data_IF_172292350216
#
_entry.id   IF_172292350216
#
_cell.length_a   1.000
_cell.length_b   1.000
_cell.length_c   1.000
_cell.angle_alpha   90.00
_cell.angle_beta   90.00
_cell.angle_gamma   90.00
#
_symmetry.space_group_name_H-M   'P 1'
#
loop_
_entity.id
_entity.type
_entity.pdbx_description
1 polymer ?
#
# COMPACT_ATOMS: atom_id res chain seq x y z
N UNK A 1 6.76 0.48 -25.80
CA UNK A 1 5.71 -0.17 -26.55
C UNK A 1 4.55 0.71 -27.58
N UNK A 2 4.18 1.62 -27.04
CA UNK A 2 3.63 2.25 -28.47
C UNK A 2 4.20 3.11 -29.14
N UNK A 3 5.17 3.07 -29.95
CA UNK A 3 6.51 3.91 -30.33
C UNK A 3 6.97 5.46 -29.69
N UNK A 4 6.20 5.68 -28.83
CA UNK A 4 6.88 7.33 -28.26
C UNK A 4 7.68 7.63 -27.88
N UNK A 5 8.58 8.57 -27.74
CA UNK A 5 9.71 9.03 -27.12
C UNK A 5 9.56 8.95 -25.86
N UNK A 6 9.52 8.71 -24.35
CA UNK A 6 9.92 8.96 -23.45
C UNK A 6 10.51 9.09 -22.31
N UNK A 7 10.51 10.12 -21.77
CA UNK A 7 11.17 10.51 -20.32
C UNK A 7 10.71 10.68 -19.07
N UNK A 8 11.65 9.84 -18.40
CA UNK A 8 10.87 10.21 -17.25
C UNK A 8 11.69 11.00 -16.02
N UNK A 9 11.64 11.72 -15.37
CA UNK A 9 12.21 12.41 -14.29
C UNK A 9 11.95 12.34 -12.99
N UNK A 10 12.97 11.68 -12.26
CA UNK A 10 13.39 11.31 -11.05
C UNK A 10 14.08 11.63 -9.47
N UNK A 11 13.89 12.36 -9.02
CA UNK A 11 15.43 12.68 -8.20
C UNK A 11 16.01 11.99 -7.65
N UNK A 12 15.36 10.79 -7.49
CA UNK A 12 15.58 9.90 -5.93
C UNK A 12 15.93 8.57 -6.70
N UNK A 13 15.73 8.75 -8.14
CA UNK A 13 16.14 7.59 -8.96
C UNK A 13 14.90 6.23 -8.69
N UNK A 14 14.72 5.31 -9.87
CA UNK A 14 13.95 4.03 -9.96
C UNK A 14 13.30 3.74 -8.56
N UNK A 15 12.00 3.99 -8.38
CA UNK A 15 11.34 3.05 -7.13
C UNK A 15 11.84 3.54 -5.28
N UNK A 16 12.89 4.59 -5.44
CA UNK A 16 13.16 5.17 -4.32
C UNK A 16 12.28 5.65 -3.26
N UNK A 17 10.97 5.73 -3.74
CA UNK A 17 9.50 6.51 -2.65
C UNK A 17 9.22 5.27 -2.02
N UNK A 18 8.08 5.64 -2.29
CA UNK A 18 7.02 4.79 -1.44
C UNK A 18 6.71 3.18 -2.31
N UNK A 19 7.27 3.10 -3.40
CA UNK A 19 7.21 1.71 -3.94
C UNK A 19 8.52 0.83 -3.25
N UNK A 20 9.35 1.02 -3.02
CA UNK A 20 10.23 0.64 -2.68
C UNK A 20 9.93 -0.63 -0.96
N UNK A 21 8.73 0.60 -0.14
CA UNK A 21 9.30 0.35 1.11
C UNK A 21 7.62 -0.47 1.48
N UNK A 22 7.01 -0.64 0.42
CA UNK A 22 5.48 -1.50 0.40
C UNK A 22 5.30 -2.59 1.00
N UNK A 23 4.41 -2.71 1.83
CA UNK A 23 4.24 -4.51 1.97
C UNK A 23 4.12 -5.75 1.14
N UNK A 24 4.31 -5.28 0.08
CA UNK A 24 3.89 -5.72 -1.64
C UNK A 24 2.66 -6.57 -2.04
N UNK A 25 1.77 -6.45 -0.84
CA UNK A 25 0.45 -7.41 -0.89
C UNK A 25 -0.38 -6.29 -2.05
N UNK A 26 -0.61 -7.40 -2.75
CA UNK A 26 -2.01 -7.42 -4.38
C UNK A 26 -3.16 -7.44 -3.66
N UNK A 27 -3.57 -6.57 -3.12
CA UNK A 27 -4.83 -6.81 -2.24
C UNK A 27 -6.24 -6.91 -3.13
N UNK A 28 -7.22 -7.32 -3.75
CA UNK A 28 -7.68 -7.85 -4.73
C UNK A 28 -9.12 -8.03 -3.65
N UNK A 29 -8.99 -8.20 -2.58
CA UNK A 29 -10.35 -8.04 -1.87
C UNK A 29 -10.51 -6.66 -1.03
N UNK A 30 -9.58 -5.84 -1.19
CA UNK A 30 -9.62 -4.33 -0.52
C UNK A 30 -10.24 -3.62 -1.58
N UNK A 31 -11.81 -3.62 -1.42
CA UNK A 31 -13.22 -2.89 -2.60
C UNK A 31 -13.81 -1.59 -1.44
N UNK A 32 -13.38 -1.82 -0.05
CA UNK A 32 -14.01 -0.77 0.64
C UNK A 32 -13.00 0.51 1.19
N UNK A 33 -13.48 2.08 1.06
CA UNK A 33 -12.65 3.36 0.95
C UNK A 33 -12.09 3.11 2.37
N UNK A 34 -11.07 3.51 3.00
CA UNK A 34 -10.87 3.53 4.17
C UNK A 34 -11.05 4.70 5.14
N UNK A 35 -12.10 5.42 4.18
CA UNK A 35 -12.66 6.52 4.97
C UNK A 35 -14.05 5.91 5.90
N UNK A 36 -14.21 5.54 7.04
CA UNK A 36 -15.50 5.20 7.46
C UNK A 36 -16.07 6.00 8.62
N UNK A 37 -17.49 6.34 8.99
CA UNK A 37 -17.86 6.82 10.23
C UNK A 37 -16.98 5.77 11.39
N UNK A 38 -17.07 4.98 11.67
CA UNK A 38 -16.19 3.79 12.56
C UNK A 38 -15.07 5.08 13.01
N UNK A 39 -14.29 5.74 12.10
CA UNK A 39 -12.90 6.29 12.07
C UNK A 39 -12.79 7.43 13.51
N UNK A 40 -13.98 8.21 13.46
CA UNK A 40 -14.58 9.47 13.95
C UNK A 40 -14.14 9.15 15.72
N UNK A 41 -14.61 8.16 16.27
CA UNK A 41 -14.73 7.87 17.88
C UNK A 41 -13.30 7.19 18.10
N UNK A 42 -12.49 7.14 16.80
CA UNK A 42 -10.61 6.78 17.04
C UNK A 42 -9.70 7.66 17.07
N UNK A 43 -10.72 8.66 16.35
CA UNK A 43 -9.70 10.28 16.59
C UNK A 43 -8.47 10.53 17.26
N UNK A 44 -9.67 10.57 18.78
CA UNK A 44 -8.36 11.18 19.91
C UNK A 44 -7.42 10.17 20.41
N UNK A 45 -7.86 8.32 19.69
CA UNK A 45 -6.68 7.41 20.17
C UNK A 45 -5.47 7.83 19.39
N UNK A 46 -5.74 7.75 17.67
CA UNK A 46 -4.97 8.25 16.70
C UNK A 46 -3.89 9.88 17.16
N UNK A 47 -4.35 10.63 17.28
CA UNK A 47 -4.07 11.93 18.06
C UNK A 47 -3.01 11.77 19.57
N UNK A 48 -3.43 10.36 20.58
CA UNK A 48 -3.13 11.00 21.64
C UNK A 48 -1.89 9.51 22.30
N UNK A 49 -2.13 8.40 21.39
CA UNK A 49 -1.53 6.78 21.67
C UNK A 49 -0.41 6.91 20.74
N UNK A 50 0.78 6.89 21.07
CA UNK A 50 1.81 6.32 20.47
C UNK A 50 2.54 5.05 20.33
N UNK A 51 1.33 4.49 20.54
CA UNK A 51 1.76 2.95 20.39
C UNK A 51 0.24 2.45 19.39
N UNK A 52 -0.49 3.30 18.66
CA UNK A 52 -2.05 3.45 17.80
C UNK A 52 -0.72 2.54 16.53
N UNK A 53 -1.30 1.80 15.66
CA UNK A 53 -1.25 1.63 14.47
C UNK A 53 -1.35 2.94 13.71
N UNK A 54 -2.18 3.42 13.62
CA UNK A 54 -2.32 4.86 13.02
C UNK A 54 -2.08 6.15 13.84
N UNK A 55 -1.02 6.86 13.86
CA UNK A 55 -1.21 7.93 14.46
C UNK A 55 -0.85 9.41 13.18
N UNK A 56 -1.30 10.62 14.16
CA UNK A 56 -1.09 12.00 14.00
C UNK A 56 -0.19 12.38 14.47
N UNK A 57 0.86 13.41 13.74
CA UNK A 57 1.85 13.92 14.62
C UNK A 57 1.35 15.23 14.81
N UNK A 58 1.37 15.72 16.23
CA UNK A 58 0.77 16.44 16.81
C UNK A 58 1.16 18.18 15.75
N UNK A 59 2.62 18.14 16.01
CA UNK A 59 3.16 19.53 15.29
C UNK A 59 2.43 19.55 13.78
N UNK A 60 2.13 18.24 12.95
CA UNK A 60 1.50 18.66 11.62
C UNK A 60 0.22 18.67 11.32
N UNK A 61 -0.18 18.69 13.08
CA UNK A 61 -2.41 18.66 12.77
C UNK A 61 -2.22 19.88 12.03
N UNK A 62 -1.96 21.27 12.19
CA UNK A 62 -2.87 22.63 11.44
C UNK A 62 -2.50 22.25 10.02
N UNK A 63 -1.74 21.49 9.43
CA UNK A 63 -1.14 21.24 7.99
C UNK A 63 -2.36 20.40 7.33
N UNK A 64 -2.58 19.28 8.38
CA UNK A 64 -3.09 18.15 7.80
C UNK A 64 -4.70 17.61 7.95
N UNK A 65 -5.20 18.71 9.04
CA UNK A 65 -6.55 18.83 9.92
C UNK A 65 -7.86 19.37 8.37
N UNK A 66 -7.26 20.38 7.56
CA UNK A 66 -8.30 20.47 6.38
C UNK A 66 -8.39 19.41 5.47
N UNK A 67 -7.60 18.69 5.04
CA UNK A 67 -7.65 17.20 4.42
C UNK A 67 -8.60 16.19 4.93
N UNK A 68 -8.10 15.99 6.40
CA UNK A 68 -8.86 15.40 7.37
C UNK A 68 -10.15 15.29 7.31
N UNK A 69 -10.58 16.68 7.65
CA UNK A 69 -12.24 16.95 7.20
C UNK A 69 -12.58 16.46 6.15
N UNK A 70 -11.95 16.87 4.99
CA UNK A 70 -12.50 16.14 3.75
C UNK A 70 -12.38 15.37 3.65
N UNK A 71 -12.24 14.11 4.17
CA UNK A 71 -11.57 12.18 4.34
C UNK A 71 -12.34 11.83 4.91
N UNK A 72 -12.85 12.66 6.43
CA UNK A 72 -14.22 12.14 6.88
C UNK A 72 -15.67 12.55 6.34
N UNK A 73 -15.48 13.80 5.99
CA UNK A 73 -16.68 14.22 5.32
C UNK A 73 -17.09 13.20 4.01
N UNK A 74 -16.21 12.30 3.37
CA UNK A 74 -16.42 11.20 2.38
C UNK A 74 -16.91 9.97 2.91
N UNK A 75 -16.46 9.87 4.21
CA UNK A 75 -17.05 8.55 4.86
C UNK A 75 -18.20 8.49 5.06
N UNK A 76 -19.15 9.23 4.27
CA UNK A 76 -20.62 9.26 4.27
C UNK A 76 -21.42 8.42 3.26
N UNK A 77 -22.22 6.96 3.43
CA UNK A 77 -22.89 5.77 3.01
C UNK A 77 -22.90 5.96 1.25
N UNK A 78 -23.21 7.17 1.22
CA UNK A 78 -23.64 7.60 -0.74
C UNK A 78 -22.30 7.53 -1.33
N UNK A 79 -21.35 8.27 -0.69
CA UNK A 79 -20.16 8.47 -1.34
C UNK A 79 -19.12 6.93 -0.88
N UNK A 80 -19.20 6.28 -0.14
CA UNK A 80 -18.84 4.94 -0.03
C UNK A 80 -19.04 3.67 -1.05
N UNK A 81 -20.56 4.04 -1.06
CA UNK A 81 -20.76 3.33 -2.24
C UNK A 81 -20.09 3.31 -3.68
N UNK A 82 -20.53 4.75 -4.33
CA UNK A 82 -19.70 5.20 -5.40
C UNK A 82 -18.17 5.14 -5.37
N UNK A 83 -17.63 4.86 -4.00
CA UNK A 83 -16.02 4.83 -3.84
C UNK A 83 -15.96 3.26 -4.46
N UNK A 84 -16.56 2.26 -3.43
CA UNK A 84 -16.48 0.71 -3.85
C UNK A 84 -16.45 0.98 -5.08
N UNK A 85 -17.52 1.05 -5.78
CA UNK A 85 -17.88 0.37 -7.11
C UNK A 85 -16.38 1.24 -7.67
N UNK A 86 -15.84 2.26 -7.50
CA UNK A 86 -15.31 2.48 -8.67
C UNK A 86 -13.65 1.48 -8.31
N UNK A 87 -13.51 1.46 -6.98
CA UNK A 87 -12.11 0.67 -6.23
C UNK A 87 -11.78 -0.55 -6.98
N UNK A 88 -13.43 -1.04 -7.14
CA UNK A 88 -13.62 -2.38 -7.28
C UNK A 88 -13.34 -2.95 -9.01
N UNK A 89 -14.13 -1.93 -9.99
CA UNK A 89 -13.63 -1.85 -11.26
C UNK A 89 -12.01 -1.81 -11.71
N UNK A 90 -11.30 -1.22 -11.07
CA UNK A 90 -9.59 -0.90 -11.04
C UNK A 90 -9.54 -2.42 -10.72
N UNK A 91 -9.68 -2.60 -9.45
CA UNK A 91 -8.88 -3.98 -8.82
C UNK A 91 -9.36 -4.94 -9.86
N UNK A 92 -10.55 -4.83 -10.54
CA UNK A 92 -10.98 -6.48 -11.31
C UNK A 92 -9.90 -6.64 -12.39
N UNK A 93 -9.25 -5.77 -13.07
CA UNK A 93 -8.35 -5.67 -14.50
C UNK A 93 -6.73 -5.76 -13.44
N UNK A 94 -6.78 -4.84 -12.23
CA UNK A 94 -5.30 -4.78 -11.78
C UNK A 94 -4.45 -6.31 -11.90
N UNK A 95 -4.25 -7.14 -11.89
CA UNK A 95 -3.85 -8.34 -11.86
C UNK A 95 -3.41 -9.24 -12.86
N UNK A 96 -4.60 -8.65 -13.93
CA UNK A 96 -4.31 -9.50 -15.03
C UNK A 96 -3.24 -8.40 -15.84
N UNK A 97 -3.91 -7.08 -15.48
CA UNK A 97 -2.77 -5.64 -15.96
C UNK A 97 -1.39 -5.89 -16.03
N UNK A 98 -0.88 -6.68 -14.61
CA UNK A 98 0.55 -6.76 -14.12
C UNK A 98 0.99 -8.28 -14.83
N UNK A 99 0.11 -9.17 -14.68
CA UNK A 99 1.06 -10.40 -15.18
C UNK A 99 0.89 -10.68 -16.86
N UNK A 100 -0.16 -9.63 -17.53
CA UNK A 100 0.40 -9.02 -19.04
C UNK A 100 1.76 -8.37 -18.77
N UNK A 101 1.65 -7.36 -17.73
CA UNK A 101 3.00 -6.65 -18.14
C UNK A 101 4.79 -7.20 -17.79
N UNK A 102 4.29 -8.09 -16.73
CA UNK A 102 5.68 -8.99 -16.31
C UNK A 102 5.50 -10.06 -17.43
N UNK A 103 5.02 -10.70 -17.31
CA UNK A 103 4.85 -11.59 -18.44
C UNK A 103 6.05 -10.68 -20.48
N UNK A 104 5.70 -9.98 -20.53
CA UNK A 104 5.65 -8.83 -21.45
C UNK A 104 7.53 -8.80 -21.47
N UNK A 105 7.79 -8.63 -20.32
CA UNK A 105 9.55 -8.91 -19.99
C UNK A 105 10.21 -9.89 -19.49
N UNK A 106 9.47 -10.83 -19.38
CA UNK A 106 10.06 -12.20 -18.92
C UNK A 106 10.15 -12.23 -16.93
N UNK A 107 9.46 -11.91 -16.55
CA UNK A 107 9.63 -11.63 -14.85
C UNK A 107 8.04 -11.76 -13.95
N UNK A 108 7.44 -12.57 -14.51
CA UNK A 108 6.61 -12.95 -14.09
C UNK A 108 6.39 -13.46 -12.66
N UNK A 109 7.53 -14.07 -12.29
CA UNK A 109 8.03 -14.63 -10.99
C UNK A 109 8.23 -13.42 -9.47
N UNK A 110 8.00 -12.27 -10.47
CA UNK A 110 8.16 -11.05 -9.34
C UNK A 110 6.76 -11.21 -8.68
N UNK A 111 5.66 -11.07 -8.70
CA UNK A 111 4.57 -11.74 -8.21
C UNK A 111 4.10 -12.93 -8.40
N UNK A 112 3.64 -13.11 -7.04
CA UNK A 112 2.69 -14.77 -6.87
C UNK A 112 1.27 -14.74 -6.62
N UNK A 113 0.51 -15.38 -7.08
CA UNK A 113 -1.12 -15.38 -6.94
C UNK A 113 -1.02 -16.43 -5.31
N UNK A 114 -0.39 -16.15 -4.73
CA UNK A 114 -0.80 -17.79 -3.87
C UNK A 114 -1.49 -17.16 -2.46
N UNK A 115 -2.64 -16.16 -2.32
CA UNK A 115 -3.80 -15.98 -1.60
C UNK A 115 -3.08 -15.09 -0.85
N UNK A 116 -3.33 -14.80 0.47
CA UNK A 116 -3.49 -14.23 1.41
C UNK A 116 -4.45 -14.81 2.97
N UNK A 117 -3.95 -14.67 3.85
CA UNK A 117 -4.74 -14.72 4.94
C UNK A 117 -4.98 -13.91 6.17
N UNK A 118 -6.05 -13.48 6.62
CA UNK A 118 -6.51 -12.26 7.64
C UNK A 118 -7.05 -13.56 8.63
N UNK A 119 -6.30 -13.02 9.56
CA UNK A 119 -6.01 -13.91 10.81
C UNK A 119 -6.88 -12.95 11.90
N UNK A 120 -7.73 -14.09 13.11
CA UNK A 120 -8.21 -13.16 14.40
C UNK A 120 -7.75 -14.31 15.69
N UNK A 121 -6.94 -14.11 16.83
CA UNK A 121 -6.84 -14.14 18.06
C UNK A 121 -7.96 -13.72 19.01
N UNK A 122 -8.95 -12.85 18.49
CA UNK A 122 -10.16 -12.39 19.41
C UNK A 122 -11.09 -13.15 18.37
N UNK A 123 -12.31 -13.42 19.06
CA UNK A 123 -13.31 -14.14 18.92
C UNK A 123 -14.63 -12.88 18.28
N UNK A 124 -14.52 -11.82 19.07
CA UNK A 124 -15.84 -10.87 18.97
C UNK A 124 -15.13 -9.87 18.07
N UNK A 125 -13.70 -9.86 18.12
CA UNK A 125 -13.35 -8.99 16.65
C UNK A 125 -13.79 -10.11 15.33
N UNK A 126 -13.76 -11.33 15.43
CA UNK A 126 -13.98 -12.32 14.18
C UNK A 126 -15.57 -11.66 14.15
N UNK A 127 -16.39 -12.22 15.09
CA UNK A 127 -18.50 -11.87 15.14
C UNK A 127 -18.46 -10.42 14.23
N UNK A 128 -17.78 -9.69 15.14
CA UNK A 128 -17.80 -8.03 14.72
C UNK A 128 -17.43 -7.91 13.28
N UNK A 129 -16.45 -8.82 12.64
CA UNK A 129 -16.01 -8.35 10.94
C UNK A 129 -17.13 -9.77 10.13
N UNK A 130 -18.36 -10.00 10.46
CA UNK A 130 -18.96 -11.01 9.86
C UNK A 130 -19.74 -10.30 9.09
N UNK A 131 -20.01 -8.73 9.36
CA UNK A 131 -20.54 -8.05 8.36
C UNK A 131 -20.38 -7.28 7.09
N UNK A 132 -18.61 -7.57 7.06
CA UNK A 132 -17.34 -7.09 6.54
C UNK A 132 -17.69 -8.06 5.62
N UNK A 133 -17.93 -9.60 5.71
CA UNK A 133 -17.60 -10.54 5.03
C UNK A 133 -18.83 -10.91 4.11
N UNK A 134 -19.86 -10.24 4.68
CA UNK A 134 -21.02 -10.45 3.73
C UNK A 134 -21.24 -9.09 2.83
N UNK A 135 -20.59 -8.14 3.09
CA UNK A 135 -20.65 -7.12 2.27
C UNK A 135 -19.24 -7.60 1.38
N UNK A 136 -18.49 -8.12 1.59
CA UNK A 136 -17.57 -8.57 0.22
C UNK A 136 -18.02 -9.78 -0.43
N UNK A 137 -18.72 -10.45 0.16
CA UNK A 137 -19.63 -11.47 -0.49
C UNK A 137 -20.63 -10.86 -1.58
N UNK A 138 -21.32 -10.05 -1.69
CA UNK A 138 -22.13 -8.86 -2.11
C UNK A 138 -21.12 -8.57 -3.84
N UNK A 139 -19.73 -8.10 -2.86
CA UNK A 139 -19.35 -7.50 -4.30
C UNK A 139 -18.46 -8.51 -5.03
N UNK A 140 -18.69 -9.79 -4.80
CA UNK A 140 -18.68 -10.84 -5.31
C UNK A 140 -16.48 -11.14 -4.85
N UNK A 141 -16.13 -10.77 -3.82
CA UNK A 141 -14.47 -11.09 -3.60
C UNK A 141 -15.19 -12.37 -2.53
N UNK A 142 -14.18 -13.59 -3.20
CA UNK A 142 -14.51 -14.91 -2.73
C UNK A 142 -13.42 -15.11 -1.56
N UNK A 143 -13.58 -15.88 -0.66
CA UNK A 143 -13.58 -15.93 0.44
C UNK A 143 -13.22 -17.32 1.03
N UNK A 144 -12.84 -17.85 2.04
CA UNK A 144 -12.69 -19.26 2.89
C UNK A 144 -12.47 -19.01 4.24
N UNK A 145 -13.67 -20.25 4.88
CA UNK A 145 -13.14 -19.50 6.38
C UNK A 145 -12.68 -20.46 6.81
N UNK A 146 -11.03 -20.43 7.52
CA UNK A 146 -10.13 -21.84 7.98
C UNK A 146 -10.82 -21.85 9.65
N UNK A 147 -10.83 -22.96 10.22
CA UNK A 147 -10.83 -23.01 12.04
C UNK A 147 -9.34 -23.08 12.36
N UNK A 148 -9.69 -22.52 13.49
CA UNK A 148 -7.78 -23.21 14.26
C UNK A 148 -7.20 -24.41 14.00
N UNK A 149 -7.93 -25.25 13.92
CA UNK A 149 -7.43 -26.55 13.42
C UNK A 149 -6.74 -26.46 11.76
N UNK A 150 -7.53 -25.94 10.94
CA UNK A 150 -7.20 -25.63 9.80
C UNK A 150 -5.72 -25.02 9.33
N UNK A 151 -5.90 -23.88 9.99
CA UNK A 151 -4.56 -23.01 10.81
C UNK A 151 -3.70 -23.86 11.06
N UNK A 152 -3.24 -24.22 11.72
CA UNK A 152 -2.46 -24.99 12.31
C UNK A 152 -2.28 -26.29 11.48
N UNK A 153 -3.22 -26.51 11.06
CA UNK A 153 -2.76 -27.85 9.91
C UNK A 153 -1.50 -27.85 8.64
N UNK A 154 -2.19 -25.98 8.48
CA UNK A 154 -1.52 -25.30 7.52
C UNK A 154 -0.65 -24.57 7.03
N UNK A 155 -0.44 -24.07 8.81
CA UNK A 155 0.50 -22.87 8.86
C UNK A 155 1.58 -23.36 10.74
N UNK A 156 1.97 -24.76 10.83
CA UNK A 156 2.30 -25.17 11.61
C UNK A 156 3.52 -24.23 12.08
N UNK A 157 3.35 -23.26 12.05
CA UNK A 157 4.13 -22.24 12.60
C UNK A 157 3.95 -21.05 13.24
N UNK A 158 2.56 -20.65 12.96
CA UNK A 158 2.01 -19.93 13.53
C UNK A 158 1.28 -20.29 14.53
N UNK A 159 1.22 -19.14 15.91
CA UNK A 159 0.84 -18.77 16.95
C UNK A 159 -0.50 -19.79 17.81
N UNK A 160 -0.75 -20.50 18.38
CA UNK A 160 -1.85 -21.47 18.92
C UNK A 160 -3.23 -20.31 19.18
N UNK A 161 -2.40 -18.94 19.74
CA UNK A 161 -3.77 -17.67 19.92
C UNK A 161 -4.32 -17.49 18.63
N UNK A 162 -4.10 -17.78 17.23
CA UNK A 162 -4.53 -17.15 16.57
C UNK A 162 -5.73 -18.73 16.14
N UNK A 163 -7.07 -17.82 16.24
CA UNK A 163 -8.80 -18.87 16.25
C UNK A 163 -9.20 -19.05 14.95
N UNK A 164 -9.28 -17.69 13.99
CA UNK A 164 -9.88 -17.97 13.08
C UNK A 164 -9.09 -17.27 11.81
N UNK A 165 -9.70 -17.61 10.51
CA UNK A 165 -8.82 -17.18 9.61
C UNK A 165 -9.90 -16.97 8.32
N UNK A 166 -9.52 -15.69 7.72
CA UNK A 166 -9.96 -15.57 6.17
C UNK A 166 -8.82 -14.93 5.36
N UNK A 167 -9.49 -16.50 4.40
CA UNK A 167 -8.44 -16.88 3.20
C UNK A 167 -8.93 -16.45 2.04
N UNK A 168 -8.55 -15.51 1.19
CA UNK A 168 -8.31 -14.90 0.06
C UNK A 168 -7.48 -15.52 -1.11
N UNK A 169 -7.77 -16.13 -1.79
CA UNK A 169 -7.71 -16.89 -2.50
C UNK A 169 -6.64 -16.55 -3.81
N UNK A 170 -7.73 -15.63 -4.36
CA UNK A 170 -7.80 -14.28 -5.43
C UNK A 170 -6.68 -12.93 -5.41
N UNK A 171 -5.98 -13.23 -4.22
CA UNK A 171 -5.03 -12.03 -3.68
C UNK A 171 -3.45 -12.31 -4.20
N UNK A 172 -2.48 -11.96 -4.09
CA UNK A 172 -1.15 -11.85 -4.98
C UNK A 172 0.02 -11.29 -3.92
N UNK A 173 0.81 -11.24 -4.28
CA UNK A 173 2.18 -10.63 -3.68
C UNK A 173 2.99 -9.96 -4.26
N UNK A 174 3.85 -9.38 -4.42
CA UNK A 174 5.31 -9.25 -4.79
C UNK A 174 6.34 -9.74 -4.11
N UNK A 175 7.29 -10.86 -4.31
CA UNK A 175 8.45 -10.99 -3.77
C UNK A 175 9.66 -9.86 -3.20
N UNK A 176 9.53 -8.69 -4.11
CA UNK A 176 10.71 -7.81 -3.81
C UNK A 176 9.92 -6.62 -4.82
N UNK A 177 9.08 -5.54 -4.10
CA UNK A 177 8.44 -4.65 -4.74
C UNK A 177 9.92 -3.13 -5.65
N UNK A 178 10.89 -3.86 -4.65
CA UNK A 178 12.21 -2.98 -5.56
C UNK A 178 12.48 -3.24 -6.92
N UNK A 179 12.31 -4.80 -6.70
CA UNK A 179 13.10 -5.25 -7.69
C UNK A 179 12.07 -4.95 -8.80
N UNK A 180 10.52 -5.31 -8.53
CA UNK A 180 9.51 -4.97 -9.62
C UNK A 180 9.79 -3.73 -10.58
N UNK A 181 9.90 -2.26 -9.55
CA UNK A 181 10.23 -1.09 -10.26
C UNK A 181 11.87 -1.35 -11.13
N UNK A 182 12.35 -1.83 -10.29
CA UNK A 182 13.79 -1.45 -11.39
C UNK A 182 13.96 -2.65 -12.72
N UNK A 183 13.14 -3.84 -12.44
CA UNK A 183 12.75 -4.73 -13.42
C UNK A 183 12.15 -3.98 -14.81
N UNK A 184 11.60 -2.96 -14.40
CA UNK A 184 10.07 -2.14 -15.11
C UNK A 184 11.31 -0.94 -16.21
N UNK A 185 11.92 -1.03 -15.38
CA UNK A 185 12.82 0.36 -15.26
C UNK A 185 13.80 0.10 -16.50
N UNK A 186 14.70 -1.11 -16.32
CA UNK A 186 15.30 -1.90 -17.14
C UNK A 186 14.61 -2.24 -18.97
N UNK A 187 13.64 -2.39 -18.60
CA UNK A 187 12.47 -2.72 -20.04
C UNK A 187 12.20 -1.29 -20.69
N UNK A 188 12.02 -0.59 -19.56
CA UNK A 188 11.63 0.64 -20.30
C UNK A 188 13.09 1.35 -20.94
N UNK A 189 14.23 1.10 -20.46
CA UNK A 189 14.98 1.79 -21.21
C UNK A 189 15.29 0.85 -22.50
N UNK A 190 15.41 -0.17 -22.08
CA UNK A 190 15.74 -1.50 -23.27
C UNK A 190 14.59 -0.95 -24.66
N UNK A 191 13.69 -0.50 -24.51
CA UNK A 191 12.82 0.36 -25.48
C UNK A 191 13.05 1.44 -26.01
N UNK A 192 13.72 2.02 -25.55
CA UNK A 192 14.59 3.52 -25.80
C UNK A 192 13.85 4.57 -25.22
N UNK A 193 13.24 4.27 -24.01
CA UNK A 193 13.00 5.49 -22.83
C UNK A 193 14.34 5.77 -22.01
N UNK A 194 14.08 7.34 -21.56
CA UNK A 194 15.35 8.06 -20.84
C UNK A 194 14.79 8.29 -19.81
N UNK A 195 15.63 7.90 -18.97
CA UNK A 195 15.55 8.25 -17.08
C UNK A 195 16.53 9.49 -17.08
N UNK A 196 15.98 9.86 -15.91
CA UNK A 196 16.50 11.21 -15.76
C UNK A 196 16.41 11.73 -14.25
N UNK A 197 17.67 11.56 -13.38
CA UNK A 197 17.71 11.40 -11.89
C UNK A 197 18.05 13.47 -11.53
N UNK A 198 16.65 14.00 -11.88
CA UNK A 198 16.52 15.17 -11.88
C UNK A 198 14.97 15.46 -11.26
N UNK A 199 15.37 16.83 -10.32
CA UNK A 199 13.61 17.28 -9.79
C UNK A 199 13.35 18.35 -10.95
N UNK A 200 11.49 17.94 -10.84
CA UNK A 200 11.01 18.77 -12.07
C UNK A 200 10.92 20.21 -11.06
N UNK A 201 11.09 21.12 -11.50
CA UNK A 201 11.02 22.64 -11.15
C UNK A 201 9.68 23.42 -11.11
N UNK A 202 9.39 23.00 -12.32
CA UNK A 202 8.08 23.64 -12.77
C UNK A 202 7.48 23.06 -14.47
N UNK A 203 6.67 22.87 -14.19
CA UNK A 203 5.03 22.58 -15.79
C UNK A 203 4.47 23.38 -16.00
N UNK A 204 4.36 23.53 -17.51
CA UNK A 204 2.92 24.27 -17.91
C UNK A 204 2.38 23.40 -19.26
N UNK A 205 0.76 23.65 -19.35
CA UNK A 205 -0.09 23.46 -19.60
C UNK A 205 0.60 23.30 -21.53
N UNK A 206 1.18 24.38 -21.95
CA UNK A 206 2.10 24.52 -23.52
C UNK A 206 3.52 23.30 -23.62
N UNK A 207 3.45 22.33 -22.55
CA UNK A 207 4.28 21.39 -22.64
C UNK A 207 5.34 21.78 -22.38
N UNK A 208 6.12 22.51 -21.79
CA UNK A 208 7.39 22.99 -20.78
C UNK A 208 7.56 22.21 -19.57
N UNK A 209 8.41 21.70 -18.92
CA UNK A 209 8.97 21.25 -18.11
C UNK A 209 10.53 21.81 -17.95
N UNK A 210 10.31 22.82 -16.49
CA UNK A 210 11.73 23.14 -16.14
C UNK A 210 12.38 22.42 -15.50
N UNK A 211 13.65 22.22 -15.49
CA UNK A 211 14.75 21.46 -14.46
C UNK A 211 15.83 21.72 -14.44
N UNK A 212 16.65 22.57 -13.49
CA UNK A 212 17.91 23.17 -13.23
C UNK A 212 17.88 24.35 -14.13
N UNK A 213 16.86 24.79 -13.90
CA UNK A 213 16.30 26.39 -14.99
C UNK A 213 16.48 26.17 -16.79
N UNK A 214 16.87 25.11 -16.81
CA UNK A 214 16.46 24.12 -18.33
C UNK A 214 15.39 24.04 -18.57
N UNK A 215 15.03 24.63 -19.58
CA UNK A 215 13.48 24.90 -20.47
C UNK A 215 13.73 23.39 -21.15
N UNK A 216 12.81 22.57 -21.26
CA UNK A 216 12.78 21.45 -21.92
C UNK A 216 10.94 20.94 -22.83
N UNK A 217 11.06 20.79 -23.63
CA UNK A 217 9.98 21.01 -24.57
C UNK A 217 9.12 19.07 -24.83
N UNK A 218 7.75 19.31 -24.38
CA UNK A 218 7.30 17.78 -24.42
C UNK A 218 5.62 17.85 -25.20
N UNK A 219 5.45 16.62 -25.73
CA UNK A 219 3.70 16.96 -26.41
C UNK A 219 2.96 16.84 -25.13
N UNK A 220 3.27 15.68 -24.55
CA UNK A 220 2.22 15.21 -23.25
C UNK A 220 3.31 15.45 -22.05
N UNK A 221 2.74 15.50 -20.82
CA UNK A 221 2.86 15.80 -19.60
C UNK A 221 2.15 14.51 -18.96
N UNK A 222 2.39 13.61 -17.79
CA UNK A 222 2.39 12.93 -16.82
C UNK A 222 2.27 13.29 -16.07
N UNK A 223 1.66 13.79 -14.69
CA UNK A 223 2.38 13.86 -13.02
C UNK A 223 1.82 12.14 -12.51
N UNK A 224 2.68 11.42 -11.94
CA UNK A 224 3.05 10.43 -10.94
C UNK A 224 4.34 10.58 -9.65
N UNK A 225 4.28 11.41 -9.53
CA UNK A 225 5.46 11.86 -8.66
C UNK A 225 4.88 11.81 -6.62
N UNK A 226 3.79 10.79 -6.52
CA UNK A 226 2.94 10.92 -6.14
C UNK A 226 2.97 12.05 -4.97
N UNK A 227 3.20 11.97 -3.57
CA UNK A 227 2.58 13.37 -2.55
C UNK A 227 3.18 14.64 -3.30
N UNK A 228 4.36 14.63 -4.03
CA UNK A 228 5.20 16.03 -4.45
C UNK A 228 4.31 16.24 -5.81
N UNK A 229 3.18 15.62 -6.23
CA UNK A 229 2.13 15.75 -7.46
C UNK A 229 1.33 17.36 -7.29
N UNK A 230 1.16 17.53 -5.92
CA UNK A 230 0.34 18.05 -5.58
C UNK A 230 0.47 19.63 -6.22
N UNK A 231 1.67 19.92 -6.35
CA UNK A 231 2.81 21.33 -6.70
C UNK A 231 2.35 21.49 -8.24
N UNK A 232 2.93 20.66 -9.46
CA UNK A 232 2.86 20.15 -10.61
C UNK A 232 1.76 20.22 -11.44
N UNK A 233 0.33 19.51 -10.27
CA UNK A 233 -0.79 19.64 -11.22
C UNK A 233 -1.59 20.72 -10.90
N UNK A 234 -1.45 21.19 -9.60
CA UNK A 234 -1.67 22.89 -9.58
C UNK A 234 -1.18 23.79 -10.84
N UNK A 235 -0.14 23.61 -11.18
CA UNK A 235 0.55 24.55 -12.53
C UNK A 235 0.42 24.01 -13.64
N UNK A 236 -0.02 22.75 -13.78
CA UNK A 236 -0.81 22.25 -14.94
C UNK A 236 -2.44 22.86 -15.53
N UNK A 237 -2.96 22.60 -14.38
CA UNK A 237 -4.27 22.38 -14.01
C UNK A 237 -5.28 24.17 -13.67
N UNK A 238 -4.77 24.28 -12.51
CA UNK A 238 -5.22 25.37 -11.64
C UNK A 238 -5.57 24.58 -10.38
N UNK A 239 -6.18 23.02 -10.56
CA UNK A 239 -6.54 22.26 -9.27
C UNK A 239 -5.62 22.30 -8.06
N UNK A 240 -6.20 22.62 -7.01
CA UNK A 240 -5.38 21.96 -5.67
C UNK A 240 -6.46 20.55 -5.24
N UNK A 241 -5.57 19.41 -5.97
CA UNK A 241 -5.79 18.17 -5.37
C UNK A 241 -5.63 17.75 -4.05
N UNK A 242 -5.96 16.67 -3.40
CA UNK A 242 -5.88 16.74 -1.90
C UNK A 242 -5.09 15.39 -1.35
N UNK A 243 -4.23 15.75 -1.81
CA UNK A 243 -2.75 14.96 -0.85
C UNK A 243 -2.26 15.15 -0.41
N UNK A 244 -2.42 13.93 0.66
CA UNK A 244 -1.77 14.45 2.04
C UNK A 244 -0.74 13.14 2.24
N UNK A 245 0.88 13.27 2.90
CA UNK A 245 1.34 12.39 3.30
C UNK A 245 0.97 11.78 4.45
N UNK A 246 0.58 9.88 4.29
CA UNK A 246 0.76 9.05 5.26
C UNK A 246 2.21 8.78 5.02
N UNK A 247 3.08 8.25 6.07
CA UNK A 247 4.19 8.05 6.11
C UNK A 247 3.93 6.20 6.59
N UNK A 248 4.06 5.30 5.58
CA UNK A 248 4.38 3.71 6.37
C UNK A 248 5.65 3.52 7.05
N UNK A 249 5.42 2.44 7.96
CA UNK A 249 6.84 1.63 8.53
C UNK A 249 6.30 0.59 8.06
N UNK A 250 7.49 -0.34 7.55
CA UNK A 250 8.09 -1.89 7.12
C UNK A 250 9.17 -1.97 8.26
N UNK A 251 9.41 -3.52 8.73
CA UNK A 251 10.54 -3.91 9.13
C UNK A 251 10.68 -5.42 8.47
N UNK A 252 12.04 -5.81 8.44
CA UNK A 252 12.17 -7.03 7.63
C UNK A 252 13.17 -7.96 8.65
N UNK A 253 12.59 -8.99 8.84
CA UNK A 253 13.30 -10.33 9.67
C UNK A 253 13.71 -11.13 8.58
N UNK A 254 15.13 -11.27 8.38
CA UNK A 254 15.79 -12.32 7.52
C UNK A 254 15.82 -13.31 8.31
N UNK A 255 15.92 -13.58 8.94
CA UNK A 255 16.06 -15.19 9.45
C UNK A 255 14.43 -16.19 9.25
N UNK A 256 13.78 -14.71 9.28
CA UNK A 256 12.23 -15.67 8.95
C UNK A 256 12.40 -15.93 7.37
N UNK A 257 12.74 -15.98 6.29
CA UNK A 257 12.99 -16.36 5.31
C UNK A 257 12.16 -17.90 5.17
N UNK A 258 10.96 -18.10 4.33
CA UNK A 258 10.23 -19.42 3.82
C UNK A 258 9.50 -19.41 5.67
N UNK A 259 9.53 -18.68 6.24
CA UNK A 259 8.51 -18.95 7.10
C UNK A 259 7.21 -18.99 6.95
N UNK A 260 6.28 -18.26 6.32
CA UNK A 260 5.03 -18.27 5.75
C UNK A 260 4.79 -18.44 3.97
N UNK A 261 3.94 -19.39 3.77
CA UNK A 261 4.14 -19.04 2.19
C UNK A 261 3.26 -18.20 1.74
N UNK A 262 2.45 -17.38 2.26
CA UNK A 262 1.78 -16.20 1.07
C UNK A 262 1.58 -15.95 2.36
N UNK A 263 1.18 -14.08 2.33
CA UNK A 263 1.03 -12.98 3.74
C UNK A 263 0.47 -13.19 3.99
N UNK A 264 0.05 -12.63 5.52
CA UNK A 264 -0.46 -13.21 6.88
C UNK A 264 -1.05 -11.67 7.57
N UNK A 265 -2.10 -11.61 7.38
CA UNK A 265 -2.51 -10.42 8.34
C UNK A 265 -3.15 -10.18 9.44
N UNK A 266 -2.61 -9.43 10.98
CA UNK A 266 -3.27 -9.72 11.88
C UNK A 266 -4.33 -8.97 11.91
N UNK A 267 -5.90 -9.43 12.24
CA UNK A 267 -6.57 -8.47 12.88
C UNK A 267 -6.67 -7.77 14.01
N UNK A 268 -6.29 -8.21 15.06
CA UNK A 268 -6.05 -8.23 16.26
C UNK A 268 -5.06 -7.14 16.55
N UNK A 269 -3.91 -6.72 15.67
CA UNK A 269 -2.44 -6.32 15.53
C UNK A 269 -2.31 -5.58 14.88
N UNK A 270 -2.84 -5.20 13.60
CA UNK A 270 -3.14 -4.36 12.78
C UNK A 270 -2.24 -3.86 12.27
N UNK A 271 -1.26 -5.65 11.28
CA UNK A 271 -0.39 -5.34 10.84
C UNK A 271 -0.22 -6.67 9.63
N UNK A 272 0.30 -6.28 8.70
CA UNK A 272 0.99 -7.89 7.48
C UNK A 272 2.35 -8.59 7.65
N UNK A 273 2.26 -9.40 7.14
CA UNK A 273 3.30 -10.28 7.19
C UNK A 273 3.42 -10.96 6.10
N UNK A 274 4.40 -10.64 5.07
CA UNK A 274 4.34 -10.70 3.92
C UNK A 274 5.82 -11.58 3.50
N UNK A 275 6.08 -12.68 3.18
CA UNK A 275 7.20 -13.21 2.40
C UNK A 275 7.75 -12.79 1.46
N UNK A 276 9.21 -12.42 1.11
CA UNK A 276 9.82 -11.79 0.58
C UNK A 276 10.84 -12.55 0.19
N UNK A 277 11.44 -11.74 -0.83
CA UNK A 277 12.90 -12.66 -1.45
C UNK A 277 14.14 -12.65 -0.58
N UNK A 278 14.06 -11.60 0.88
CA UNK A 278 15.20 -10.99 1.35
C UNK A 278 14.70 -11.36 2.61
N UNK A 279 13.46 -12.30 2.56
CA UNK A 279 13.02 -12.61 4.53
C UNK A 279 11.32 -11.72 4.29
N UNK A 280 11.02 -12.30 5.84
CA UNK A 280 9.82 -11.79 6.14
C UNK A 280 9.17 -9.96 6.55
N UNK A 281 8.84 -9.54 6.02
CA UNK A 281 8.79 -8.49 6.01
C UNK A 281 7.41 -8.04 6.67
N UNK A 282 7.20 -6.94 7.69
CA UNK A 282 6.04 -6.64 8.63
C UNK A 282 6.07 -4.97 8.11
N UNK A 283 4.56 -4.93 7.66
CA UNK A 283 4.13 -3.55 7.43
C UNK A 283 2.89 -3.20 8.50
N UNK A 284 2.33 -2.04 8.44
CA UNK A 284 1.08 -1.90 8.85
C UNK A 284 0.76 -0.53 9.97
N UNK A 285 2.08 -0.20 10.67
CA UNK A 285 2.24 1.03 10.87
C UNK A 285 2.27 2.24 10.32
N UNK A 286 1.55 3.47 10.30
CA UNK A 286 1.73 4.46 9.97
C UNK A 286 1.71 5.60 10.75
N UNK A 287 2.03 6.81 9.83
CA UNK A 287 1.99 8.46 10.44
C UNK A 287 1.02 9.03 9.96
N UNK A 288 0.45 10.45 10.05
CA UNK A 288 0.07 11.33 9.87
C UNK A 288 1.23 11.97 9.85
N UNK A 289 1.93 13.12 8.83
CA UNK A 289 3.30 13.62 9.15
C UNK A 289 3.44 14.14 7.95
N UNK A 290 4.35 15.43 8.19
CA UNK A 290 4.66 16.24 6.80
C UNK A 290 5.89 15.34 6.55
N UNK A 291 5.93 15.36 4.76
CA UNK A 291 7.53 14.52 3.82
C UNK A 291 8.04 14.95 4.69
N UNK A 292 8.91 16.48 4.97
CA UNK A 292 9.94 16.60 5.64
C UNK A 292 10.44 16.23 6.88
N UNK A 293 9.27 16.27 8.03
CA UNK A 293 9.27 15.56 9.34
C UNK A 293 10.29 14.31 9.00
N UNK A 294 11.22 14.17 10.20
CA UNK A 294 11.70 13.00 10.37
C UNK A 294 10.93 11.54 10.80
N UNK A 295 11.26 10.39 10.51
CA UNK A 295 10.63 9.33 10.62
C UNK A 295 10.69 9.27 12.03
N UNK A 296 9.86 8.24 12.59
CA UNK A 296 9.42 7.80 14.04
C UNK A 296 9.79 5.98 13.84
N UNK A 297 11.27 5.77 13.85
CA UNK A 297 11.76 4.47 13.61
C UNK A 297 10.53 3.15 14.92
N UNK A 298 10.50 3.79 16.25
CA UNK A 298 9.94 3.24 16.87
C UNK A 298 8.79 2.41 16.30
N UNK A 299 8.03 3.00 15.83
CA UNK A 299 7.06 2.43 14.55
C UNK A 299 6.99 1.23 14.05
N UNK A 300 8.43 1.09 13.42
CA UNK A 300 9.07 -0.19 12.61
C UNK A 300 9.42 -0.82 13.65
N UNK A 301 9.92 -0.70 14.84
CA UNK A 301 10.89 -1.38 16.17
C UNK A 301 9.86 -2.44 16.60
N UNK A 302 8.61 -1.53 16.95
CA UNK A 302 6.90 -2.08 17.23
C UNK A 302 6.34 -3.16 16.47
N UNK A 303 6.69 -3.36 15.29
CA UNK A 303 6.42 -4.33 14.66
C UNK A 303 6.73 -6.12 14.80
N UNK A 304 8.07 -5.70 15.02
CA UNK A 304 8.95 -6.59 15.28
C UNK A 304 8.61 -7.51 16.44
N UNK A 305 8.22 -7.29 17.85
CA UNK A 305 7.12 -7.62 18.70
C UNK A 305 6.40 -8.17 18.26
N UNK A 306 5.41 -7.73 17.48
CA UNK A 306 3.89 -7.90 16.89
C UNK A 306 3.94 -8.92 16.30
N UNK A 307 5.13 -9.17 15.00
CA UNK A 307 5.43 -10.56 14.11
C UNK A 307 6.28 -11.47 15.22
N UNK A 308 6.76 -11.56 15.91
CA UNK A 308 7.32 -12.31 16.95
C UNK A 308 6.34 -13.09 17.24
N UNK A 309 5.20 -12.41 18.24
CA UNK A 309 4.30 -12.63 18.39
C UNK A 309 3.53 -13.70 17.65
N UNK A 310 3.00 -13.67 16.78
CA UNK A 310 2.28 -14.75 15.53
C UNK A 310 3.72 -16.26 15.33
N UNK A 311 4.15 -15.79 16.35
CA UNK A 311 4.89 -17.36 15.87
C UNK A 311 5.16 -18.43 17.07
N UNK A 312 5.15 -19.28 17.23
CA UNK A 312 4.61 -20.37 18.38
C UNK A 312 6.18 -20.19 19.34
N UNK A 313 7.42 -19.59 18.64
CA UNK A 313 8.35 -19.68 19.59
C UNK A 313 8.89 -18.26 19.53
N UNK A 314 7.85 -17.45 19.67
CA UNK A 314 8.25 -16.32 20.11
C UNK A 314 7.04 -15.46 21.12
#
# INVERSE_FOLDING_TARGET
>A
QQGYRVTIFDPNGVGNGCSKGNAGHIATEQVFPLATPALIPQLPKMLLSSTSPVSIRWQDLPNTVGWMIRFLLKAKPSAAKASTQAITSLNTRAVQSWNLLLDSIGKSGLIKMDGSLLTFESESLFEGYQSTLDALAEQGVRYELWTQNEIQRRLPELSKKVRFGVFFPETGHTINPYALCVELSNAFEKLGGSLVHEEVDAVSKNGDVLVNARRMSFDKIVVAAGVHSKALVRQLTGVNVPIQAERGYHLMMNDKRESLPFPISSADRKFIMTPMSEGLRLAGTVEYADVKSPPNMKRAEMLYQQGNAMFESG
#
